data_IF_032719562815
#
_entry.id   IF_032719562815
#
_cell.length_a   1.000
_cell.length_b   1.000
_cell.length_c   1.000
_cell.angle_alpha   90.00
_cell.angle_beta   90.00
_cell.angle_gamma   90.00
#
_symmetry.space_group_name_H-M   'P 1'
#
loop_
_entity.id
_entity.type
_entity.pdbx_description
1 polymer ?
#
# COMPACT_ATOMS: atom_id res chain seq x y z
N UNK A 1 4.27 5.10 -0.50
CA UNK A 1 3.71 5.32 -1.84
C UNK A 1 2.56 4.55 -1.24
N UNK A 2 1.49 4.24 -1.45
CA UNK A 2 0.24 3.46 -1.82
C UNK A 2 0.03 3.48 -3.56
N UNK A 3 -0.03 1.92 -4.06
CA UNK A 3 0.00 1.53 -5.64
C UNK A 3 -0.08 0.07 -5.62
N UNK A 4 -0.53 -0.85 -7.12
CA UNK A 4 -0.89 -1.69 -7.55
C UNK A 4 0.40 -2.07 -7.52
N UNK A 5 1.10 -3.05 -6.80
CA UNK A 5 2.20 -3.96 -7.34
C UNK A 5 1.86 -5.02 -8.53
N UNK A 6 1.34 -4.79 -9.79
CA UNK A 6 0.98 -4.93 -10.94
C UNK A 6 1.60 -4.86 -11.64
N UNK A 7 1.65 -5.05 -13.40
CA UNK A 7 1.82 -4.38 -14.47
C UNK A 7 0.49 -4.29 -14.95
N UNK A 8 -0.41 -4.74 -14.86
CA UNK A 8 -1.74 -5.03 -15.57
C UNK A 8 -2.74 -5.50 -14.50
N UNK A 9 -4.10 -4.28 -14.25
CA UNK A 9 -5.02 -4.65 -13.70
C UNK A 9 -4.80 -3.79 -12.11
N UNK A 10 -5.91 -3.90 -11.11
CA UNK A 10 -5.56 -3.02 -10.44
C UNK A 10 -6.07 -3.76 -8.52
N UNK A 11 -5.40 -5.04 -8.66
CA UNK A 11 -4.91 -5.61 -7.59
C UNK A 11 -3.83 -6.94 -7.59
N UNK A 12 -2.95 -6.88 -6.54
CA UNK A 12 -3.29 -6.31 -5.05
C UNK A 12 -3.07 -4.72 -5.40
N UNK A 13 -3.20 -3.90 -4.10
CA UNK A 13 -3.27 -3.00 -3.57
C UNK A 13 -2.20 -2.91 -2.24
N UNK A 14 -1.27 -1.92 -2.46
CA UNK A 14 0.22 -2.33 -1.56
C UNK A 14 0.45 -0.69 -1.03
N UNK A 15 0.82 -0.92 0.04
CA UNK A 15 1.76 -0.12 0.54
C UNK A 15 3.35 0.01 0.72
N UNK A 16 4.23 0.95 -0.07
CA UNK A 16 5.93 0.83 0.15
C UNK A 16 5.78 1.95 1.07
N UNK A 17 7.00 1.78 1.35
CA UNK A 17 7.90 2.90 2.36
C UNK A 17 9.23 3.37 2.08
N UNK A 18 9.73 4.49 1.93
CA UNK A 18 10.96 5.03 1.37
C UNK A 18 11.76 5.89 2.77
N UNK A 19 12.87 6.24 2.88
CA UNK A 19 13.81 7.50 3.79
C UNK A 19 13.86 8.27 3.02
N UNK A 20 14.16 8.12 1.61
CA UNK A 20 15.23 9.13 0.84
C UNK A 20 14.83 9.20 -0.71
N UNK A 21 13.01 8.56 -1.15
CA UNK A 21 11.77 8.81 -2.31
C UNK A 21 12.93 7.64 -3.22
N UNK A 22 14.36 6.89 -3.43
CA UNK A 22 15.32 6.22 -4.16
C UNK A 22 14.32 4.71 -4.27
N UNK A 23 14.81 4.34 -2.30
CA UNK A 23 15.00 3.11 -2.06
C UNK A 23 13.90 2.67 -1.17
N UNK A 24 12.87 1.72 -2.09
CA UNK A 24 11.48 1.41 -1.44
C UNK A 24 11.60 0.13 -1.04
N UNK A 25 10.85 0.16 0.19
CA UNK A 25 10.28 -1.11 0.80
C UNK A 25 9.07 -1.76 1.29
N UNK A 26 8.57 -2.79 0.72
CA UNK A 26 7.27 -3.55 0.92
C UNK A 26 6.77 -3.36 2.62
N UNK A 27 5.71 -2.76 2.59
CA UNK A 27 5.83 -2.57 4.12
C UNK A 27 4.07 -2.95 4.11
N UNK A 28 3.32 -2.91 3.59
CA UNK A 28 1.28 -3.49 3.75
C UNK A 28 0.89 -4.26 2.48
N UNK A 29 0.28 -5.04 2.86
CA UNK A 29 -0.36 -5.44 1.40
C UNK A 29 -2.13 -5.00 2.24
N UNK A 30 -2.75 -3.58 1.71
CA UNK A 30 -3.56 -3.60 2.14
C UNK A 30 -4.90 -4.29 1.42
N UNK A 31 -4.87 -5.02 0.46
CA UNK A 31 -6.37 -5.66 -0.14
C UNK A 31 -5.23 -6.69 -1.04
N UNK A 32 -5.73 -8.25 -1.21
CA UNK A 32 -5.19 -8.97 -1.75
C UNK A 32 -5.94 -9.92 -2.90
N UNK A 33 -7.25 -9.50 -2.48
CA UNK A 33 -8.26 -10.55 -3.38
C UNK A 33 -8.55 -9.80 -4.80
N UNK A 34 -9.38 -10.91 -5.70
CA UNK A 34 -9.79 -10.68 -6.71
C UNK A 34 -10.44 -8.97 -6.68
N UNK A 35 -10.20 -8.29 -7.37
CA UNK A 35 -11.22 -7.38 -7.12
C UNK A 35 -10.71 -5.53 -8.36
N UNK A 36 -10.86 -4.79 -8.48
CA UNK A 36 -10.55 -3.27 -8.62
C UNK A 36 -10.38 -2.32 -7.23
N UNK A 37 -8.98 -2.04 -7.00
CA UNK A 37 -8.44 -0.89 -5.84
C UNK A 37 -8.18 -0.04 -6.03
N UNK A 38 -8.49 1.11 -6.52
CA UNK A 38 -8.43 2.25 -7.42
C UNK A 38 -8.20 3.37 -6.85
N UNK A 39 -7.47 4.31 -7.51
CA UNK A 39 -7.09 5.51 -6.96
C UNK A 39 -6.73 6.26 -5.63
N UNK A 40 -5.86 5.36 -5.16
CA UNK A 40 -5.41 5.38 -3.62
C UNK A 40 -5.04 7.34 -3.52
N UNK A 41 -5.35 7.82 -2.42
CA UNK A 41 -5.08 8.97 -2.22
C UNK A 41 -4.67 8.78 -0.58
N UNK A 42 -3.53 9.69 -0.25
CA UNK A 42 -2.77 9.75 1.27
C UNK A 42 -1.83 10.83 1.68
N UNK A 43 -2.47 10.68 3.03
CA UNK A 43 -1.94 11.90 3.32
C UNK A 43 -1.35 11.32 5.44
N UNK A 44 -0.44 11.94 5.45
CA UNK A 44 0.00 11.54 6.77
C UNK A 44 -0.32 13.00 8.11
N UNK A 45 -1.24 12.79 8.91
CA UNK A 45 -1.49 13.74 10.25
C UNK A 45 -0.87 13.86 11.11
N UNK A 46 -1.06 14.67 12.12
CA UNK A 46 -0.12 15.35 13.11
C UNK A 46 -0.33 14.41 14.01
N UNK A 47 -1.13 13.57 14.32
CA UNK A 47 -0.44 12.79 15.06
C UNK A 47 0.40 10.93 14.63
N UNK A 48 1.00 11.23 13.71
CA UNK A 48 1.84 10.90 13.11
C UNK A 48 1.47 9.76 12.19
N UNK A 49 -0.05 8.99 11.80
CA UNK A 49 -0.81 8.47 11.51
C UNK A 49 -0.62 8.72 10.13
N UNK A 50 -1.21 7.30 9.45
CA UNK A 50 -1.22 7.67 7.63
C UNK A 50 -2.44 7.68 7.13
N UNK A 51 -3.23 8.12 6.83
CA UNK A 51 -4.36 8.32 6.63
C UNK A 51 -4.76 7.74 4.84
N UNK A 52 -5.33 6.54 4.42
CA UNK A 52 -5.34 6.33 2.97
C UNK A 52 -6.68 5.95 2.43
N UNK A 53 -7.43 6.79 1.62
CA UNK A 53 -8.90 6.44 1.23
C UNK A 53 -8.41 5.74 -0.72
N UNK A 54 -9.48 5.11 -0.97
CA UNK A 54 -9.79 4.00 -2.29
C UNK A 54 -10.62 3.69 -2.79
N UNK A 55 -11.16 3.83 -3.64
CA UNK A 55 -12.42 3.23 -4.50
C UNK A 55 -11.76 1.58 -4.27
N UNK A 56 -12.96 1.25 -3.26
CA UNK A 56 -13.15 -0.36 -3.16
C UNK A 56 -13.50 -1.08 -3.79
N UNK A 57 -13.37 -1.85 -4.84
CA UNK A 57 -14.17 -2.92 -5.94
C UNK A 57 -14.99 -2.03 -6.38
N UNK A 58 -15.17 -0.61 -6.91
CA UNK A 58 -16.07 -0.11 -7.59
C UNK A 58 -17.44 0.33 -7.12
N UNK A 59 -17.20 -0.23 -5.44
CA UNK A 59 -18.58 0.03 -4.79
C UNK A 59 -18.86 1.18 -3.42
N UNK A 60 -17.43 1.50 -3.34
CA UNK A 60 -17.29 2.14 -2.47
C UNK A 60 -16.16 2.93 -2.04
N UNK A 61 -16.02 4.05 -1.46
CA UNK A 61 -14.43 4.35 -1.14
C UNK A 61 -14.35 3.80 0.64
N UNK A 62 -13.03 3.33 0.37
CA UNK A 62 -12.54 2.92 1.83
C UNK A 62 -11.67 3.64 2.40
N UNK A 63 -11.65 3.78 3.48
CA UNK A 63 -10.57 4.52 3.94
C UNK A 63 -9.62 4.01 5.55
N UNK A 64 -8.09 3.82 5.47
CA UNK A 64 -7.82 2.84 6.21
C UNK A 64 -6.57 4.49 7.24
N UNK A 65 -6.72 3.99 8.27
CA UNK A 65 -5.61 4.30 9.16
C UNK A 65 -4.48 3.27 9.49
N UNK A 66 -3.35 3.84 8.82
CA UNK A 66 -1.69 3.03 9.37
C UNK A 66 -1.15 3.59 10.37
N UNK A 67 -0.46 3.19 11.23
CA UNK A 67 0.29 3.05 12.23
C UNK A 67 1.84 3.10 11.98
N UNK A 68 2.68 4.16 10.85
CA UNK A 68 3.51 4.08 10.41
C UNK A 68 4.71 3.01 11.76
N UNK A 69 4.72 3.53 12.77
CA UNK A 69 5.54 2.92 13.84
C UNK A 69 5.64 1.34 14.10
N UNK A 70 4.49 1.04 13.67
CA UNK A 70 4.27 -0.48 14.11
C UNK A 70 4.57 -1.60 12.19
N UNK A 71 4.87 -0.99 11.36
CA UNK A 71 5.13 -1.68 10.42
C UNK A 71 6.91 -1.90 10.20
N UNK A 72 7.03 -3.29 9.12
CA UNK A 72 7.58 -3.79 9.64
C UNK A 72 8.15 -4.52 8.14
N UNK A 73 8.75 -2.93 7.40
CA UNK A 73 9.38 -3.28 5.92
C UNK A 73 10.04 -4.49 5.43
N UNK A 74 10.01 -5.09 4.51
CA UNK A 74 10.84 -5.59 3.80
C UNK A 74 11.21 -5.54 2.48
N UNK A 75 12.81 -6.05 1.98
CA UNK A 75 13.69 -5.30 0.79
C UNK A 75 12.48 -5.91 -0.24
N UNK A 76 12.06 -5.97 -1.28
CA UNK A 76 11.95 -6.53 -2.81
C UNK A 76 12.31 -7.52 -3.05
N UNK A 77 11.54 -8.90 -3.41
CA UNK A 77 12.48 -9.67 -4.13
C UNK A 77 13.04 -10.09 -5.64
N UNK A 78 14.50 -9.67 -6.08
CA UNK A 78 13.97 -9.60 -7.74
C UNK A 78 12.75 -8.04 -8.35
N UNK A 79 12.35 -7.10 -7.66
CA UNK A 79 11.54 -6.40 -7.59
C UNK A 79 10.27 -6.61 -7.28
N UNK A 80 9.43 -8.26 -7.25
CA UNK A 80 8.57 -8.60 -6.88
C UNK A 80 8.20 -8.53 -5.22
N UNK A 81 7.20 -8.42 -4.46
CA UNK A 81 6.38 -8.72 -3.47
C UNK A 81 6.75 -9.56 -2.80
N UNK A 82 7.68 -9.58 -1.17
CA UNK A 82 8.23 -10.73 -0.40
C UNK A 82 6.98 -11.57 -0.06
N UNK A 83 7.57 -12.61 -0.38
CA UNK A 83 6.00 -13.43 0.65
C UNK A 83 6.38 -13.47 1.80
N UNK A 84 5.27 -13.65 2.52
CA UNK A 84 4.88 -13.85 3.69
C UNK A 84 5.21 -15.77 3.80
N UNK A 85 6.75 -15.83 4.08
CA UNK A 85 6.73 -17.50 3.91
C UNK A 85 6.82 -18.01 5.90
#
# INVERSE_FOLDING_TARGET
VVYNHTPRGRSPLNLAISHDGKHWQAALVLENEAGEYSYPAIIQSSDGKVHITYTWKRQRIKHVVVDPQKLVAKDFEDGTWPSDE
#
